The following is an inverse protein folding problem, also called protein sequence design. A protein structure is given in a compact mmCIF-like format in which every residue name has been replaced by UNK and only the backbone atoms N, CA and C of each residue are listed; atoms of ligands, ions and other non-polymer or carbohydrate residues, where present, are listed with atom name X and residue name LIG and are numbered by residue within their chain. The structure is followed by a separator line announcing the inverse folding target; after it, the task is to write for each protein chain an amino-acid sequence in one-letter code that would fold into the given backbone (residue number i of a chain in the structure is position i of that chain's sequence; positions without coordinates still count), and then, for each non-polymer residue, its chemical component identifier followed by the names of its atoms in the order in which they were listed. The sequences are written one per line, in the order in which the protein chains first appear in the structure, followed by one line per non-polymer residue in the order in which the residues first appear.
data_IF_349935406611
#
_entry.id   IF_349935406611
#
_cell.length_a   1.000
_cell.length_b   1.000
_cell.length_c   1.000
_cell.angle_alpha   90.00
_cell.angle_beta   90.00
_cell.angle_gamma   90.00
#
_symmetry.space_group_name_H-M   'P 1'
#
loop_
_entity.id
_entity.type
_entity.pdbx_description
1 polymer ?
#
# COMPACT_ATOMS: atom_id res chain seq x y z
N UNK A 1 -28.87 21.78 -17.39
CA UNK A 1 -28.90 21.41 -18.78
C UNK A 1 -27.71 20.21 -18.35
N UNK A 2 -26.33 20.64 -17.33
CA UNK A 2 -24.69 20.01 -17.72
C UNK A 2 -25.16 19.24 -16.67
N UNK A 3 -25.72 19.22 -15.56
CA UNK A 3 -26.17 18.11 -14.23
C UNK A 3 -27.42 17.24 -14.78
N UNK A 4 -27.76 17.46 -15.91
CA UNK A 4 -28.50 16.11 -16.42
C UNK A 4 -27.97 15.42 -17.30
N UNK A 5 -26.91 15.88 -18.17
CA UNK A 5 -26.44 15.19 -18.90
C UNK A 5 -25.05 14.15 -18.21
N UNK A 6 -24.71 14.84 -16.96
CA UNK A 6 -23.72 13.99 -16.09
C UNK A 6 -24.48 13.10 -15.42
N UNK A 7 -25.77 13.20 -15.21
CA UNK A 7 -26.52 12.06 -14.57
C UNK A 7 -27.20 10.89 -15.70
N UNK A 8 -27.23 11.34 -16.80
CA UNK A 8 -27.40 10.43 -17.64
C UNK A 8 -25.66 9.31 -18.13
N UNK A 9 -24.74 10.00 -18.24
CA UNK A 9 -23.41 9.49 -17.95
C UNK A 9 -23.30 8.57 -16.97
N UNK A 10 -23.74 9.20 -16.05
CA UNK A 10 -23.62 8.09 -14.74
C UNK A 10 -24.39 7.27 -14.47
N UNK A 11 -25.48 7.24 -14.77
CA UNK A 11 -26.56 6.19 -15.16
C UNK A 11 -26.28 5.10 -16.46
N UNK A 12 -25.72 5.47 -17.21
CA UNK A 12 -25.32 4.46 -18.55
C UNK A 12 -24.00 3.74 -17.93
N UNK A 13 -23.15 4.18 -17.01
CA UNK A 13 -21.78 3.49 -16.32
C UNK A 13 -22.81 2.40 -15.32
N UNK A 14 -23.65 3.25 -14.55
CA UNK A 14 -24.45 2.28 -13.38
C UNK A 14 -25.31 1.14 -13.82
N UNK A 15 -25.61 1.53 -14.83
CA UNK A 15 -26.64 0.05 -16.06
C UNK A 15 -25.95 -0.72 -16.55
N UNK A 16 -24.70 -0.72 -16.71
CA UNK A 16 -23.53 -2.10 -17.62
C UNK A 16 -23.53 -3.38 -16.62
N UNK A 17 -24.10 -4.07 -17.02
CA UNK A 17 -24.03 -5.40 -15.78
C UNK A 17 -22.47 -5.81 -15.62
N UNK A 18 -21.40 -5.29 -16.51
CA UNK A 18 -19.71 -5.77 -16.51
C UNK A 18 -19.54 -4.16 -15.30
N UNK A 19 -20.40 -3.70 -14.66
CA UNK A 19 -20.07 -2.89 -13.67
C UNK A 19 -20.38 -3.12 -12.14
N UNK A 20 -21.52 -3.84 -12.33
CA UNK A 20 -21.52 -4.54 -10.63
C UNK A 20 -20.98 -6.10 -10.77
N UNK A 21 -20.75 -6.53 -11.76
CA UNK A 21 -20.19 -7.80 -11.80
C UNK A 21 -18.68 -7.59 -11.25
N UNK A 22 -18.07 -6.31 -11.52
CA UNK A 22 -16.91 -6.06 -11.19
C UNK A 22 -16.72 -5.81 -9.82
N UNK A 23 -17.77 -4.97 -9.39
CA UNK A 23 -17.52 -4.35 -8.34
C UNK A 23 -17.33 -5.75 -7.27
N UNK A 24 -18.61 -6.33 -7.44
CA UNK A 24 -18.85 -7.80 -6.32
C UNK A 24 -17.43 -8.72 -6.92
N UNK A 25 -16.57 -8.92 -7.77
CA UNK A 25 -15.76 -9.92 -8.05
C UNK A 25 -14.74 -8.86 -7.35
N UNK A 26 -14.43 -7.49 -6.95
CA UNK A 26 -13.16 -7.02 -6.58
C UNK A 26 -13.74 -7.15 -4.78
N UNK A 27 -14.58 -7.34 -4.62
CA UNK A 27 -15.13 -7.38 -3.61
C UNK A 27 -15.01 -8.91 -2.57
N UNK A 28 -15.54 -9.68 -3.33
CA UNK A 28 -15.49 -10.87 -3.13
C UNK A 28 -14.02 -11.17 -3.28
N UNK A 29 -13.09 -11.45 -4.26
CA UNK A 29 -11.84 -11.44 -4.22
C UNK A 29 -10.93 -11.03 -3.38
N UNK A 30 -11.30 -9.94 -2.79
CA UNK A 30 -10.58 -9.18 -1.47
C UNK A 30 -10.55 -10.30 0.27
N UNK A 31 -12.28 -10.25 -0.22
CA UNK A 31 -12.49 -11.02 0.78
C UNK A 31 -11.97 -12.82 1.02
N UNK A 32 -11.81 -13.16 -0.12
CA UNK A 32 -10.73 -14.15 -0.08
C UNK A 32 -9.60 -14.24 0.29
N UNK A 33 -8.80 -13.53 -0.26
CA UNK A 33 -7.53 -12.72 -0.21
C UNK A 33 -7.45 -12.85 1.11
N UNK A 34 -8.17 -11.66 1.72
CA UNK A 34 -8.10 -11.27 3.14
C UNK A 34 -8.56 -12.51 4.04
N UNK A 35 -9.16 -13.67 4.16
CA UNK A 35 -9.50 -14.53 5.15
C UNK A 35 -8.31 -16.29 4.79
N UNK A 36 -8.03 -15.78 3.40
CA UNK A 36 -7.72 -17.33 2.92
C UNK A 36 -5.73 -16.96 3.57
N UNK A 37 -5.20 -15.98 2.79
CA UNK A 37 -4.02 -15.70 2.62
C UNK A 37 -3.38 -14.59 3.51
N UNK A 38 -4.18 -13.56 4.40
CA UNK A 38 -3.56 -13.01 5.54
C UNK A 38 -4.69 -13.65 6.71
N UNK A 39 -5.83 -13.93 6.86
CA UNK A 39 -6.06 -14.23 8.37
C UNK A 39 -5.62 -15.84 8.38
N UNK A 40 -5.41 -16.87 7.33
CA UNK A 40 -5.45 -17.74 7.51
C UNK A 40 -3.74 -18.43 7.60
N UNK A 41 -2.65 -17.21 7.43
CA UNK A 41 -1.03 -17.87 7.43
C UNK A 41 -0.90 -17.05 9.11
N UNK A 42 -1.92 -16.29 9.68
CA UNK A 42 -1.71 -16.15 11.04
C UNK A 42 -1.31 -17.20 11.94
N UNK A 43 -0.28 -16.95 12.44
CA UNK A 43 0.46 -17.94 13.68
C UNK A 43 0.80 -17.86 14.97
N UNK A 44 0.18 -18.07 15.85
CA UNK A 44 0.65 -18.01 17.38
C UNK A 44 1.27 -19.27 17.90
N UNK A 45 2.51 -19.18 18.52
CA UNK A 45 2.89 -20.44 19.67
C UNK A 45 3.23 -19.78 20.69
N UNK A 46 2.80 -20.79 21.72
CA UNK A 46 3.11 -20.47 23.34
C UNK A 46 3.00 -22.07 24.06
N UNK A 47 4.29 -21.86 24.56
CA UNK A 47 4.51 -22.80 25.29
C UNK A 47 4.94 -23.90 24.30
N UNK A 48 4.40 -24.36 23.13
CA UNK A 48 4.57 -25.10 22.49
C UNK A 48 3.11 -25.41 21.82
N UNK A 49 2.17 -24.97 22.15
CA UNK A 49 0.79 -24.73 21.67
C UNK A 49 0.54 -24.02 20.59
N UNK A 50 0.40 -24.51 19.17
CA UNK A 50 0.28 -23.84 18.00
C UNK A 50 -0.86 -23.35 17.97
N UNK A 51 -1.43 -22.12 18.14
CA UNK A 51 -3.01 -21.58 17.28
C UNK A 51 -2.33 -20.92 15.83
N UNK A 52 -3.62 -21.50 14.85
CA UNK A 52 -4.16 -20.60 13.73
C UNK A 52 -4.76 -20.12 13.25
N UNK A 53 -4.61 -19.17 12.22
CA UNK A 53 -5.80 -18.30 11.88
C UNK A 53 -6.34 -17.56 12.50
N UNK A 54 -7.93 -17.28 12.39
CA UNK A 54 -8.70 -16.39 13.42
C UNK A 54 -8.02 -16.55 14.90
N UNK A 55 -8.13 -17.95 15.38
CA UNK A 55 -7.35 -17.67 16.88
C UNK A 55 -6.18 -17.14 16.99
N UNK A 56 -5.16 -17.41 16.36
CA UNK A 56 -3.82 -16.85 16.39
C UNK A 56 -3.98 -15.66 16.34
N UNK A 57 -4.86 -15.07 15.58
CA UNK A 57 -5.09 -13.28 15.73
C UNK A 57 -5.40 -13.03 17.07
N UNK A 58 -6.60 -13.48 17.73
CA UNK A 58 -7.18 -13.66 18.99
C UNK A 58 -5.98 -13.72 20.53
N UNK A 59 -5.15 -15.01 20.54
CA UNK A 59 -4.14 -14.71 21.27
C UNK A 59 -2.84 -14.17 21.02
N UNK A 60 -2.81 -13.55 20.17
CA UNK A 60 -1.80 -12.38 19.82
C UNK A 60 -2.22 -11.02 20.20
N UNK A 61 -3.25 -10.47 19.94
CA UNK A 61 -4.26 -9.92 20.57
C UNK A 61 -3.99 -9.59 22.45
N UNK A 62 -4.87 -11.05 22.83
CA UNK A 62 -4.45 -11.14 24.18
C UNK A 62 -3.57 -10.88 25.05
N UNK A 63 -2.17 -11.67 24.36
CA UNK A 63 -0.98 -11.46 24.96
C UNK A 63 -0.31 -10.26 24.90
N UNK A 64 -0.74 -9.35 23.54
CA UNK A 64 -0.37 -7.73 23.32
C UNK A 64 -0.65 -7.24 24.39
N UNK A 65 -2.07 -7.49 25.37
CA UNK A 65 -2.28 -6.70 25.96
C UNK A 65 -1.95 -6.59 27.01
N UNK A 66 -1.90 -7.82 27.95
CA UNK A 66 -0.49 -7.67 28.51
C UNK A 66 0.50 -6.84 29.25
N UNK A 67 1.25 -6.73 27.60
CA UNK A 67 2.49 -5.62 27.81
C UNK A 67 1.90 -4.36 27.33
N UNK A 68 0.72 -4.05 26.71
CA UNK A 68 0.33 -2.61 26.09
C UNK A 68 0.99 -1.52 27.08
N UNK A 69 1.55 -0.66 26.20
CA UNK A 69 1.82 1.49 26.35
C UNK A 69 3.09 1.15 26.32
N UNK A 70 3.84 2.52 26.81
CA UNK A 70 5.11 2.57 26.59
C UNK A 70 5.85 1.47 26.57
N UNK A 71 6.79 1.65 25.54
CA UNK A 71 7.49 0.31 25.49
C UNK A 71 8.99 1.12 26.52
N UNK A 72 9.52 -0.03 27.45
CA UNK A 72 11.00 0.22 28.58
C UNK A 72 11.47 -1.14 28.33
N UNK A 73 12.46 -0.19 29.19
CA UNK A 73 13.61 -1.96 29.09
C UNK A 73 13.05 -3.01 30.34
N UNK A 74 12.48 -2.57 31.09
CA UNK A 74 12.20 -3.60 31.90
C UNK A 74 10.80 -4.41 31.02
N UNK A 75 9.82 -3.87 30.50
CA UNK A 75 9.00 -4.59 29.49
C UNK A 75 9.24 -5.72 28.48
N UNK A 76 10.23 -4.77 28.05
CA UNK A 76 11.21 -5.68 27.67
C UNK A 76 11.50 -7.07 27.97
N UNK A 77 11.76 -6.92 29.17
CA UNK A 77 13.37 -7.90 29.55
C UNK A 77 12.16 -8.73 29.71
N UNK A 78 10.84 -8.53 30.40
CA UNK A 78 9.76 -9.51 31.28
C UNK A 78 9.04 -10.18 29.95
N UNK A 79 9.46 -9.46 28.91
CA UNK A 79 8.85 -10.33 27.34
C UNK A 79 10.02 -11.13 26.86
N UNK A 80 11.31 -11.29 27.19
CA UNK A 80 11.87 -11.75 26.56
C UNK A 80 12.43 -12.83 27.59
N UNK A 81 12.26 -12.52 29.17
CA UNK A 81 12.20 -13.52 30.34
C UNK A 81 10.92 -15.15 29.81
N UNK A 82 9.82 -14.01 29.47
CA UNK A 82 8.61 -15.24 29.40
C UNK A 82 8.38 -16.10 27.68
N UNK A 83 8.69 -15.15 26.77
CA UNK A 83 8.43 -15.69 25.72
C UNK A 83 10.09 -15.71 24.89
N UNK A 84 11.23 -15.44 25.13
CA UNK A 84 12.32 -15.60 24.17
C UNK A 84 11.92 -14.35 23.30
N UNK A 85 13.37 -15.16 22.46
CA UNK A 85 13.04 -14.35 21.10
C UNK A 85 13.06 -15.88 20.14
N UNK A 86 12.46 -15.10 18.51
CA UNK A 86 12.07 -16.16 17.95
C UNK A 86 13.63 -16.92 17.03
N UNK A 87 15.05 -16.42 17.20
CA UNK A 87 15.88 -16.78 16.75
C UNK A 87 16.58 -17.86 17.24
N UNK A 88 16.35 -18.05 18.81
CA UNK A 88 16.70 -18.93 19.71
C UNK A 88 16.30 -20.55 19.42
N UNK A 89 17.44 -21.48 18.66
CA UNK A 89 17.87 -22.64 18.67
C UNK A 89 17.61 -23.58 19.57
N UNK A 90 18.04 -23.01 20.90
CA UNK A 90 18.29 -23.99 22.18
C UNK A 90 16.96 -24.97 22.61
N UNK A 91 16.88 -25.65 22.86
CA UNK A 91 15.50 -26.36 23.40
C UNK A 91 15.34 -26.26 25.09
N UNK A 92 16.13 -25.57 25.32
CA UNK A 92 16.31 -24.76 27.33
C UNK A 92 15.96 -23.45 26.89
N UNK A 93 15.80 -22.35 25.72
CA UNK A 93 14.92 -21.49 25.53
C UNK A 93 14.04 -21.12 25.54
N UNK A 94 13.58 -20.06 26.05
CA UNK A 94 11.69 -19.71 25.88
C UNK A 94 11.50 -19.92 24.63
N UNK A 95 12.07 -19.18 23.54
CA UNK A 95 11.93 -19.17 22.29
C UNK A 95 11.80 -20.13 21.37
N UNK A 96 12.21 -21.11 21.86
CA UNK A 96 12.04 -22.38 21.57
C UNK A 96 10.88 -22.87 21.05
N UNK A 97 10.21 -22.57 22.26
CA UNK A 97 8.32 -22.63 22.57
C UNK A 97 7.34 -21.74 21.95
N UNK A 98 8.28 -20.68 21.49
CA UNK A 98 7.33 -19.70 21.21
C UNK A 98 7.49 -18.94 19.71
N UNK A 99 6.42 -18.37 19.42
CA UNK A 99 6.86 -17.64 18.09
C UNK A 99 4.78 -16.91 17.64
N UNK A 100 5.11 -15.55 18.42
CA UNK A 100 3.84 -14.61 18.32
C UNK A 100 4.36 -13.70 18.38
N UNK A 101 3.34 -12.66 18.41
CA UNK A 101 3.70 -11.38 17.91
C UNK A 101 4.31 -10.36 18.80
N UNK A 102 4.31 -11.05 20.22
CA UNK A 102 5.37 -10.23 21.14
C UNK A 102 7.15 -10.37 20.88
N UNK A 103 7.12 -11.93 20.54
CA UNK A 103 8.52 -12.37 19.61
C UNK A 103 8.93 -11.22 18.97
N UNK A 104 8.16 -11.06 17.83
CA UNK A 104 8.48 -10.47 16.93
C UNK A 104 8.84 -9.22 16.96
N UNK A 105 7.54 -8.45 17.38
CA UNK A 105 8.06 -7.10 18.32
C UNK A 105 8.95 -7.44 18.72
N UNK A 106 9.75 -7.97 19.71
CA UNK A 106 11.17 -7.66 20.52
C UNK A 106 12.12 -7.61 19.52
N UNK A 107 12.09 -8.54 18.48
CA UNK A 107 12.96 -8.89 17.78
C UNK A 107 13.35 -7.62 16.66
N UNK A 108 12.18 -6.43 16.51
CA UNK A 108 11.99 -5.44 15.46
C UNK A 108 13.16 -4.51 16.26
N UNK A 109 13.79 -4.27 17.55
CA UNK A 109 14.21 -3.40 18.25
C UNK A 109 16.03 -3.66 18.36
N UNK A 110 16.12 -5.48 18.05
CA UNK A 110 17.48 -5.56 18.34
C UNK A 110 18.28 -6.31 16.60
N UNK A 111 17.06 -6.42 15.79
CA UNK A 111 17.68 -6.84 14.58
C UNK A 111 17.62 -5.56 13.77
N UNK A 112 18.46 -5.39 13.20
CA UNK A 112 18.47 -4.21 12.15
C UNK A 112 17.94 -5.31 10.57
N UNK A 113 17.37 -6.10 10.71
CA UNK A 113 16.43 -6.47 9.63
C UNK A 113 17.78 -7.75 8.94
N UNK A 114 18.85 -7.91 9.09
CA UNK A 114 19.74 -8.52 8.37
C UNK A 114 20.04 -9.87 9.21
N UNK A 115 19.21 -10.98 9.11
CA UNK A 115 19.89 -12.03 9.47
C UNK A 115 20.65 -12.17 7.50
N UNK A 116 21.02 -11.87 6.80
CA UNK A 116 21.97 -12.02 5.81
C UNK A 116 23.40 -12.36 6.27
N UNK A 117 23.31 -11.80 7.25
CA UNK A 117 25.10 -11.49 7.81
C UNK A 117 25.59 -12.91 8.96
N UNK A 118 24.18 -14.22 8.97
CA UNK A 118 24.92 -15.18 9.62
C UNK A 118 25.19 -15.16 11.14
N UNK A 119 25.22 -13.72 11.72
CA UNK A 119 25.29 -13.93 13.32
C UNK A 119 23.71 -14.28 14.35
N UNK A 120 24.25 -15.42 14.76
CA UNK A 120 23.19 -15.87 15.81
C UNK A 120 22.81 -14.74 16.80
N UNK A 121 21.75 -14.19 16.59
CA UNK A 121 21.08 -13.48 18.34
C UNK A 121 21.64 -14.17 19.21
N UNK A 122 21.49 -15.66 19.28
CA UNK A 122 21.05 -16.11 20.54
C UNK A 122 21.76 -16.44 21.75
N UNK A 123 23.06 -16.16 21.65
CA UNK A 123 24.04 -16.19 22.82
C UNK A 123 23.88 -15.11 23.43
N UNK A 124 24.06 -13.69 22.90
CA UNK A 124 23.68 -12.62 23.54
C UNK A 124 22.89 -11.65 24.15
N UNK A 125 21.68 -12.02 24.05
CA UNK A 125 20.54 -11.35 24.69
C UNK A 125 20.02 -11.64 25.85
N UNK A 126 20.92 -11.86 27.00
CA UNK A 126 20.46 -12.29 28.22
C UNK A 126 20.62 -10.71 28.95
N UNK A 127 19.43 -9.96 28.25
CA UNK A 127 19.42 -8.81 28.83
C UNK A 127 19.25 -8.51 30.52
N UNK A 128 20.68 -8.80 30.91
CA UNK A 128 20.34 -9.26 32.67
C UNK A 128 20.61 -7.30 33.09
N UNK A 129 20.86 -6.64 32.27
CA UNK A 129 21.59 -5.40 33.27
C UNK A 129 21.18 -4.55 32.08
N UNK A 130 19.58 -3.73 31.84
CA UNK A 130 20.14 -2.54 31.62
C UNK A 130 19.73 -2.20 30.10
N UNK A 131 19.54 -0.87 29.85
CA UNK A 131 19.65 -0.04 28.29
C UNK A 131 19.54 -0.85 27.02
N UNK A 132 18.70 -1.07 26.14
CA UNK A 132 18.83 -1.49 25.20
C UNK A 132 19.49 -0.87 24.26
N UNK A 133 20.54 0.27 24.50
CA UNK A 133 21.33 0.83 23.62
C UNK A 133 22.70 -0.55 24.37
N UNK A 134 23.20 -0.37 25.42
CA UNK A 134 23.76 -1.52 25.90
C UNK A 134 23.47 -3.02 25.31
N UNK A 135 22.87 -3.14 25.18
CA UNK A 135 22.88 -4.69 24.12
C UNK A 135 22.84 -4.55 22.96
N UNK A 136 22.35 -3.34 22.22
CA UNK A 136 22.65 -3.59 20.80
C UNK A 136 24.16 -3.02 20.32
N UNK A 137 24.79 -2.08 21.35
CA UNK A 137 26.23 -1.64 21.19
C UNK A 137 26.94 -2.69 21.23
N UNK A 138 26.81 -4.10 22.17
CA UNK A 138 27.47 -5.55 22.35
C UNK A 138 27.18 -6.05 21.22
N UNK A 139 25.88 -6.28 20.55
CA UNK A 139 25.62 -7.17 19.04
C UNK A 139 26.61 -6.28 17.84
N UNK A 140 26.38 -5.17 18.16
CA UNK A 140 27.22 -4.37 17.00
C UNK A 140 28.51 -4.39 16.63
N UNK A 141 29.48 -4.40 18.03
CA UNK A 141 30.68 -4.50 18.16
C UNK A 141 31.70 -5.05 17.98
N UNK A 142 30.35 -6.69 17.64
CA UNK A 142 31.00 -7.94 16.79
C UNK A 142 31.10 -8.24 15.43
N UNK A 143 29.86 -6.92 14.81
CA UNK A 143 30.28 -7.12 13.40
C UNK A 143 31.69 -6.44 12.87
N UNK A 144 32.70 -7.91 12.44
CA UNK A 144 34.01 -6.80 12.01
C UNK A 144 33.72 -6.59 10.53
N UNK A 145 33.50 -5.45 9.90
CA UNK A 145 33.88 -4.79 9.46
C UNK A 145 34.31 -3.24 8.99
N UNK A 146 35.31 -2.45 8.21
CA UNK A 146 35.88 -1.41 8.41
C UNK A 146 35.04 -0.46 7.64
N UNK A 147 34.20 -0.57 6.76
CA UNK A 147 33.40 0.26 6.50
C UNK A 147 32.57 1.11 7.90
N UNK A 148 32.16 0.54 9.23
CA UNK A 148 31.13 0.97 9.52
C UNK A 148 31.53 1.76 10.95
N UNK A 149 32.58 2.29 11.19
CA UNK A 149 32.48 3.54 12.26
C UNK A 149 31.70 5.34 11.96
N UNK A 150 31.44 5.00 10.41
CA UNK A 150 30.68 6.42 10.68
C UNK A 150 29.00 5.47 10.76
N UNK A 151 28.94 4.63 10.16
CA UNK A 151 27.48 4.19 10.32
C UNK A 151 26.72 4.00 11.48
N UNK A 152 28.18 3.46 12.95
CA UNK A 152 27.85 3.16 13.88
C UNK A 152 27.70 4.48 14.76
N UNK A 153 28.08 5.73 14.32
CA UNK A 153 27.56 6.91 15.52
C UNK A 153 26.44 7.24 14.58
N UNK A 154 25.91 7.02 12.64
CA UNK A 154 24.84 7.55 12.66
C UNK A 154 23.72 6.97 13.69
N UNK A 155 23.74 5.30 13.55
CA UNK A 155 23.11 4.32 14.09
C UNK A 155 22.68 4.61 15.69
N UNK A 156 23.67 4.87 16.17
CA UNK A 156 23.54 5.31 17.93
C UNK A 156 22.81 6.80 18.10
N UNK A 157 23.05 7.36 16.93
CA UNK A 157 21.74 8.66 17.04
C UNK A 157 20.39 8.44 16.58
N UNK A 158 20.51 7.87 15.49
CA UNK A 158 19.56 6.67 15.48
C UNK A 158 18.34 6.55 16.81
N UNK A 159 19.28 4.96 17.03
CA UNK A 159 18.17 4.51 18.51
C UNK A 159 18.20 5.32 19.44
N UNK A 160 18.65 6.42 19.66
CA UNK A 160 18.61 7.33 20.51
C UNK A 160 17.87 8.51 20.22
N UNK A 161 17.21 8.50 19.36
CA UNK A 161 16.20 9.53 18.65
C UNK A 161 14.85 9.05 18.37
N UNK A 162 14.95 7.54 18.35
CA UNK A 162 13.46 7.11 18.96
C UNK A 162 13.35 6.34 20.19
N UNK A 163 14.16 6.20 21.23
CA UNK A 163 13.74 6.16 22.57
C UNK A 163 13.17 7.70 23.07
N UNK A 164 13.66 8.75 22.55
CA UNK A 164 12.66 10.29 23.04
C UNK A 164 11.68 9.82 22.29
N UNK A 165 11.05 9.64 21.17
CA UNK A 165 9.76 9.17 20.66
C UNK A 165 8.47 8.22 21.41
N UNK A 166 9.50 7.89 22.13
CA UNK A 166 8.32 6.56 23.45
C UNK A 166 7.32 5.82 22.40
N UNK A 167 8.64 4.77 21.95
CA UNK A 167 7.09 3.57 21.11
C UNK A 167 6.00 3.33 21.93
N UNK A 168 5.08 2.73 21.32
CA UNK A 168 4.00 2.34 22.28
C UNK A 168 4.42 0.72 21.59
N UNK A 169 3.93 -0.63 22.60
CA UNK A 169 3.65 -2.02 22.44
C UNK A 169 2.03 -1.77 22.23
N UNK A 170 1.47 -2.09 21.42
CA UNK A 170 0.37 -2.35 20.80
C UNK A 170 0.52 -3.46 19.66
N UNK A 171 -0.72 -3.99 19.30
CA UNK A 171 -1.45 -5.30 17.99
C UNK A 171 -1.72 -4.12 17.17
N UNK A 172 -0.35 -4.78 16.35
CA UNK A 172 -0.25 -3.50 15.32
C UNK A 172 -0.54 -3.90 13.31
N UNK A 173 -0.56 -5.28 13.54
CA UNK A 173 -0.87 -6.35 12.83
C UNK A 173 -1.41 -5.87 11.99
N UNK A 174 -2.60 -5.81 12.58
CA UNK A 174 -4.25 -4.96 10.82
C UNK A 174 -3.61 -3.71 10.42
N UNK A 175 -2.70 -2.76 10.49
CA UNK A 175 -2.48 -2.26 9.55
C UNK A 175 -1.33 -2.35 8.64
N UNK A 176 -0.19 -3.58 8.71
CA UNK A 176 0.51 -4.70 7.48
C UNK A 176 -0.70 -4.98 6.15
N UNK A 177 -1.48 -5.99 7.26
CA UNK A 177 -2.47 -6.47 6.65
C UNK A 177 -3.54 -5.42 6.01
N UNK A 178 -4.22 -4.24 6.56
CA UNK A 178 -4.72 -3.42 5.37
C UNK A 178 -3.92 -2.94 4.72
N UNK A 179 -2.73 -2.26 4.38
CA UNK A 179 -1.40 -2.04 3.43
C UNK A 179 -1.68 -3.30 1.97
N UNK A 180 -1.34 -4.59 2.50
CA UNK A 180 -1.28 -5.50 1.41
C UNK A 180 -3.45 -5.94 0.73
N UNK A 181 -4.24 -5.78 1.96
CA UNK A 181 -5.50 -5.74 1.05
C UNK A 181 -5.93 -5.31 0.37
N UNK A 182 -5.56 -2.84 0.35
CA UNK A 182 -5.31 -2.36 -0.30
C UNK A 182 -4.63 -2.17 -1.54
N UNK A 183 -3.54 -2.98 -1.31
CA UNK A 183 -2.52 -2.77 -2.59
C UNK A 183 -3.68 -3.84 -3.63
N UNK A 184 -3.74 -5.29 -3.32
CA UNK A 184 -4.70 -6.54 -4.01
C UNK A 184 -5.40 -5.59 -4.71
N UNK A 185 -6.58 -4.65 -3.66
CA UNK A 185 -7.78 -4.12 -3.97
C UNK A 185 -8.03 -3.20 -4.65
N UNK A 186 -6.69 -2.58 -5.25
CA UNK A 186 -6.03 -1.48 -6.52
C UNK A 186 -5.42 -1.92 -7.33
N UNK A 187 -5.25 -3.06 -7.49
CA UNK A 187 -4.45 -3.68 -8.61
C UNK A 187 -5.81 -4.40 -9.37
N UNK A 188 -6.94 -4.39 -8.43
CA UNK A 188 -8.22 -5.41 -9.28
C UNK A 188 -9.07 -4.57 -9.69
N UNK A 189 -9.34 -2.93 -9.00
CA UNK A 189 -9.91 -1.68 -9.43
C UNK A 189 -9.27 -0.72 -10.35
N UNK A 190 -7.51 -1.15 -10.57
CA UNK A 190 -7.07 -0.93 -12.07
C UNK A 190 -7.55 -1.35 -13.11
N UNK A 191 -7.48 -2.69 -12.74
CA UNK A 191 -8.72 -3.34 -14.51
C UNK A 191 -9.89 -3.25 -14.24
N UNK A 192 -10.59 -2.83 -13.15
CA UNK A 192 -12.03 -2.22 -13.42
C UNK A 192 -12.17 -0.74 -14.37
N UNK A 193 -11.22 0.06 -14.11
CA UNK A 193 -10.91 1.65 -14.82
C UNK A 193 -11.10 1.13 -16.27
N UNK A 194 -9.60 0.41 -16.70
CA UNK A 194 -9.90 -0.39 -18.01
C UNK A 194 -10.84 -0.99 -18.26
N UNK A 195 -11.62 -1.51 -17.79
CA UNK A 195 -12.53 -2.13 -18.48
C UNK A 195 -13.73 -1.28 -19.01
N UNK A 196 -14.09 -0.42 -17.65
CA UNK A 196 -15.29 0.34 -17.50
C UNK A 196 -15.37 2.18 -18.16
N UNK A 197 -14.05 2.40 -17.82
CA UNK A 197 -13.97 3.97 -18.69
C UNK A 197 -13.23 3.56 -19.95
N UNK A 198 -12.65 2.71 -20.17
CA UNK A 198 -11.87 2.37 -21.80
C UNK A 198 -13.08 2.76 -22.80
N UNK A 199 -14.62 2.86 -22.25
CA UNK A 199 -15.60 2.77 -23.45
C UNK A 199 -16.22 4.05 -23.59
N UNK A 200 -15.82 5.31 -22.64
CA UNK A 200 -16.17 5.95 -22.65
C UNK A 200 -16.82 6.85 -23.88
N UNK A 201 -15.40 7.27 -24.97
CA UNK A 201 -15.70 8.11 -25.61
C UNK A 201 -15.55 6.92 -27.12
N UNK A 202 -14.20 6.12 -26.67
CA UNK A 202 -14.75 4.53 -27.98
C UNK A 202 -16.35 4.09 -28.41
N UNK A 203 -17.00 3.98 -27.56
CA UNK A 203 -18.34 3.51 -27.55
C UNK A 203 -18.95 4.20 -28.26
N UNK A 204 -18.81 5.64 -28.64
CA UNK A 204 -19.72 6.36 -29.64
C UNK A 204 -19.48 6.53 -30.84
N UNK A 205 -17.59 6.27 -30.98
CA UNK A 205 -17.08 6.06 -32.45
C UNK A 205 -17.72 4.95 -32.79
N UNK A 206 -17.47 3.66 -32.35
CA UNK A 206 -18.04 2.41 -32.73
C UNK A 206 -19.68 2.19 -33.12
N UNK A 207 -20.32 2.63 -31.94
CA UNK A 207 -22.04 2.70 -32.98
C UNK A 207 -22.12 4.09 -33.11
N UNK A 208 -21.18 4.93 -33.88
CA UNK A 208 -21.44 5.96 -35.62
C UNK A 208 -22.21 7.54 -34.53
N UNK A 209 -22.57 7.14 -33.39
CA UNK A 209 -23.73 8.15 -32.76
C UNK A 209 -22.89 9.51 -32.54
N UNK A 210 -21.01 9.53 -32.81
CA UNK A 210 -20.34 10.42 -33.12
C UNK A 210 -20.70 12.13 -33.83
N UNK A 211 -21.10 11.82 -34.98
CA UNK A 211 -21.92 12.41 -35.40
C UNK A 211 -22.97 13.38 -35.53
N UNK A 212 -23.66 12.63 -35.10
CA UNK A 212 -25.08 12.88 -34.17
C UNK A 212 -24.71 13.74 -33.34
N UNK A 213 -23.78 13.46 -31.81
CA UNK A 213 -23.20 14.43 -30.98
C UNK A 213 -22.69 15.57 -31.19
N UNK A 214 -22.20 15.75 -32.60
CA UNK A 214 -21.33 16.51 -32.93
C UNK A 214 -21.90 17.69 -33.53
N UNK A 215 -23.33 17.36 -34.37
CA UNK A 215 -24.18 18.59 -34.71
C UNK A 215 -24.90 19.17 -33.73
N UNK A 216 -25.29 18.67 -32.60
CA UNK A 216 -25.60 19.62 -31.30
C UNK A 216 -24.66 20.64 -31.15
N UNK A 217 -25.51 21.87 -30.64
CA UNK A 217 -25.11 23.30 -30.51
C UNK A 217 -24.00 23.15 -28.92
N UNK A 218 -24.20 22.00 -28.34
CA UNK A 218 -23.80 21.68 -27.07
C UNK A 218 -23.13 20.31 -26.51
N UNK A 219 -22.84 19.62 -27.64
CA UNK A 219 -22.83 18.23 -27.53
C UNK A 219 -21.22 18.33 -27.38
N UNK A 220 -20.14 19.06 -28.27
CA UNK A 220 -18.67 19.10 -27.95
C UNK A 220 -18.08 19.42 -27.12
N UNK A 221 -18.49 20.16 -25.92
CA UNK A 221 -18.11 20.17 -25.00
C UNK A 221 -18.92 20.20 -23.41
N UNK A 222 -20.21 20.09 -23.35
CA UNK A 222 -21.39 19.96 -22.61
C UNK A 222 -21.03 18.31 -22.35
N UNK A 223 -20.96 17.95 -23.46
CA UNK A 223 -21.08 16.28 -23.23
C UNK A 223 -19.92 15.78 -23.02
N UNK A 224 -18.90 16.19 -23.65
CA UNK A 224 -17.26 16.11 -22.99
C UNK A 224 -16.96 16.45 -21.76
N UNK A 225 -17.65 17.21 -21.13
CA UNK A 225 -17.28 17.45 -19.46
C UNK A 225 -17.86 16.50 -18.68
N UNK A 226 -19.04 16.11 -19.24
CA UNK A 226 -20.07 15.55 -18.44
C UNK A 226 -19.50 14.17 -18.35
N UNK A 227 -19.00 13.16 -19.31
CA UNK A 227 -18.50 12.30 -19.38
C UNK A 227 -16.84 11.95 -18.34
N UNK A 228 -16.04 13.11 -18.84
CA UNK A 228 -14.99 13.16 -17.75
C UNK A 228 -15.28 13.44 -16.32
N UNK A 229 -16.70 14.47 -15.91
CA UNK A 229 -16.56 14.39 -14.50
C UNK A 229 -17.38 13.06 -14.28
N UNK A 230 -18.16 11.99 -14.78
CA UNK A 230 -18.63 11.29 -14.55
C UNK A 230 -17.61 9.43 -14.12
N UNK A 231 -16.96 9.87 -15.03
CA UNK A 231 -15.19 9.19 -14.89
C UNK A 231 -14.75 9.81 -13.61
N UNK A 232 -14.18 10.16 -13.63
CA UNK A 232 -13.51 10.76 -12.27
C UNK A 232 -14.55 10.55 -11.13
N UNK A 233 -16.00 10.56 -10.94
CA UNK A 233 -16.68 10.26 -10.29
C UNK A 233 -16.94 8.87 -9.87
N UNK A 234 -17.05 8.00 -10.98
CA UNK A 234 -16.93 6.31 -10.40
C UNK A 234 -15.28 6.33 -9.69
N UNK A 235 -14.49 6.87 -10.47
CA UNK A 235 -13.18 6.34 -10.08
C UNK A 235 -12.77 6.71 -8.63
N UNK A 236 -13.44 7.87 -7.99
CA UNK A 236 -13.22 8.34 -6.76
C UNK A 236 -14.18 7.45 -5.63
N UNK A 237 -15.12 7.22 -6.18
CA UNK A 237 -16.21 5.69 -5.51
C UNK A 237 -15.24 4.15 -5.67
N UNK A 238 -14.86 4.19 -6.85
CA UNK A 238 -14.26 3.02 -6.39
C UNK A 238 -13.45 2.98 -5.72
N UNK A 239 -12.18 4.08 -5.17
CA UNK A 239 -11.57 3.91 -4.92
C UNK A 239 -11.33 4.14 -3.12
N UNK A 240 -12.61 4.84 -3.18
CA UNK A 240 -13.26 4.79 -1.66
C UNK A 240 -13.98 3.30 -1.13
N UNK A 241 -14.44 2.95 -2.25
CA UNK A 241 -14.88 1.38 -1.96
C UNK A 241 -14.41 0.38 -1.33
N UNK A 242 -12.74 0.46 -1.97
CA UNK A 242 -12.00 -0.53 -2.00
C UNK A 242 -10.94 -0.32 -0.76
N UNK A 243 -10.53 1.32 -0.65
CA UNK A 243 -9.94 1.49 0.92
C UNK A 243 -10.74 1.28 1.77
N UNK A 244 -12.35 1.78 1.61
CA UNK A 244 -13.18 1.61 2.81
C UNK A 244 -13.58 -0.16 3.23
N UNK A 245 -13.58 -0.74 2.46
CA UNK A 245 -13.63 -2.48 2.53
C UNK A 245 -12.55 -3.06 3.04
N UNK A 246 -11.39 -2.60 2.42
CA UNK A 246 -9.78 -3.22 3.19
C UNK A 246 -10.04 -2.68 4.90
N UNK A 247 -10.11 -1.26 4.99
CA UNK A 247 -10.10 -1.00 6.72
C UNK A 247 -10.70 -1.22 7.30
N UNK A 248 -12.38 -1.66 6.94
CA UNK A 248 -13.50 -2.63 7.41
C UNK A 248 -13.20 -3.66 7.55
N UNK A 249 -12.60 -4.56 7.14
CA UNK A 249 -12.38 -6.31 7.08
C UNK A 249 -11.31 -6.09 7.93
N UNK A 250 -10.06 -5.09 8.22
CA UNK A 250 -8.86 -4.86 9.58
C UNK A 250 -9.63 -4.78 10.38
N UNK A 251 -10.31 -3.80 10.33
CA UNK A 251 -10.92 -3.21 11.54
C UNK A 251 -11.75 -4.51 12.78
N UNK A 252 -12.92 -5.15 11.70
CA UNK A 252 -13.01 -5.87 12.20
C UNK A 252 -12.68 -7.12 13.40
N UNK A 253 -11.51 -7.63 12.49
CA UNK A 253 -10.83 -8.64 12.97
C UNK A 253 -9.66 -8.18 13.60
N UNK A 254 -9.03 -7.39 13.29
CA UNK A 254 -7.47 -7.28 13.84
C UNK A 254 -7.37 -6.25 14.50
N UNK A 255 -8.46 -5.47 14.70
CA UNK A 255 -8.95 -4.13 15.76
C UNK A 255 -7.96 -2.83 15.35
N UNK A 256 -6.99 -3.08 14.53
CA UNK A 256 -6.00 -2.00 14.09
C UNK A 256 -6.01 -1.20 15.30
N UNK A 257 -5.14 -1.18 16.39
CA UNK A 257 -4.89 0.01 17.50
C UNK A 257 -3.37 0.17 16.80
N UNK A 258 -3.08 1.33 17.37
CA UNK A 258 -1.30 1.45 17.19
C UNK A 258 -1.23 2.57 16.06
N UNK A 259 -1.93 2.97 15.76
CA UNK A 259 -2.32 3.96 14.65
C UNK A 259 -1.37 5.64 14.67
N UNK A 260 -1.77 5.67 16.39
CA UNK A 260 -0.14 6.89 16.39
C UNK A 260 0.73 6.65 16.77
N UNK A 261 1.45 5.33 16.81
CA UNK A 261 2.57 4.78 16.75
C UNK A 261 3.50 4.98 15.74
N UNK A 262 5.13 4.79 15.74
CA UNK A 262 6.06 5.11 14.80
C UNK A 262 5.88 4.18 13.57
N UNK A 263 5.92 4.10 12.39
CA UNK A 263 5.72 3.55 11.05
C UNK A 263 6.97 2.14 11.22
N UNK A 264 8.07 2.51 11.74
CA UNK A 264 8.70 1.00 11.91
C UNK A 264 8.38 -0.02 12.93
N UNK A 265 7.52 0.13 14.28
CA UNK A 265 6.74 -0.53 15.27
C UNK A 265 5.51 -0.95 14.28
N UNK A 266 4.84 -0.64 13.24
CA UNK A 266 3.72 -0.49 12.80
C UNK A 266 3.62 -1.76 11.71
N UNK A 267 4.88 -1.04 10.70
CA UNK A 267 4.72 -2.07 9.60
C UNK A 267 5.67 -2.30 9.07
N UNK A 268 7.37 -2.00 9.22
CA UNK A 268 8.36 -2.07 8.92
C UNK A 268 9.40 -3.41 9.06
N UNK A 269 8.53 -3.58 10.56
CA UNK A 269 9.60 -4.99 11.06
C UNK A 269 11.03 -4.09 11.38
N UNK A 270 11.45 -3.34 10.95
CA UNK A 270 12.56 -2.22 11.80
C UNK A 270 12.81 -1.26 12.10
N UNK A 271 13.45 -0.76 12.62
CA UNK A 271 13.04 0.42 13.32
C UNK A 271 14.54 1.58 13.32
N UNK A 272 15.29 1.33 12.12
CA UNK A 272 16.75 1.67 11.58
C UNK A 272 16.53 2.98 10.89
N UNK A 273 15.39 2.83 9.90
CA UNK A 273 15.30 3.78 8.70
C UNK A 273 14.54 5.49 9.07
N UNK A 274 14.97 6.30 8.34
CA UNK A 274 14.41 7.79 8.90
C UNK A 274 12.52 7.21 8.86
N UNK A 275 12.26 6.97 7.78
CA UNK A 275 11.16 6.22 7.81
C UNK A 275 9.97 5.92 8.98
N UNK A 276 11.16 5.18 9.96
CA UNK A 276 10.57 4.09 10.54
C UNK A 276 10.47 5.14 12.25
N UNK A 277 10.60 6.24 12.03
CA UNK A 277 10.24 7.51 13.13
C UNK A 277 9.20 8.17 12.66
N UNK A 278 8.87 8.21 11.68
CA UNK A 278 7.66 9.01 11.23
C UNK A 278 6.38 8.59 11.59
N UNK A 279 5.60 9.36 12.21
CA UNK A 279 3.93 8.92 12.50
C UNK A 279 3.17 7.90 11.90
N UNK A 280 2.80 6.89 11.78
CA UNK A 280 2.02 5.84 10.84
C UNK A 280 0.86 6.80 10.11
N UNK A 281 0.32 7.17 11.11
CA UNK A 281 -1.00 7.98 10.31
C UNK A 281 -0.33 9.51 9.11
N UNK A 282 0.78 10.14 9.35
CA UNK A 282 1.45 11.10 8.23
C UNK A 282 1.82 10.17 7.27
N UNK A 283 2.01 8.91 7.42
CA UNK A 283 2.72 7.66 6.20
C UNK A 283 1.58 7.19 5.80
N UNK A 284 0.49 6.75 6.41
CA UNK A 284 -0.83 6.25 5.83
C UNK A 284 -1.25 7.24 4.84
N UNK A 285 -1.44 8.83 5.61
CA UNK A 285 -2.14 9.39 5.01
C UNK A 285 -1.18 9.91 3.18
N UNK A 286 -0.41 9.98 3.30
CA UNK A 286 0.75 9.99 2.07
C UNK A 286 0.49 8.88 1.22
N UNK A 287 0.25 7.70 1.62
CA UNK A 287 -0.05 6.59 0.58
C UNK A 287 -1.63 6.58 0.60
N UNK A 288 -2.47 6.98 0.50
CA UNK A 288 -3.86 7.65 0.43
C UNK A 288 -4.07 8.02 -0.62
N UNK A 289 -3.16 9.25 -0.49
CA UNK A 289 -3.14 10.66 -1.20
C UNK A 289 -2.61 10.01 -2.62
N UNK A 290 -1.28 9.22 -2.90
CA UNK A 290 -0.67 9.08 -3.62
C UNK A 290 -1.61 8.16 -4.88
N UNK A 291 -1.97 6.83 -3.52
CA UNK A 291 -3.02 5.68 -4.31
C UNK A 291 -4.12 6.32 -5.31
N UNK A 292 -4.54 7.37 -4.55
CA UNK A 292 -5.42 8.40 -5.33
C UNK A 292 -5.67 9.08 -6.14
N UNK A 293 -4.38 9.51 -6.15
CA UNK A 293 -3.96 10.01 -7.40
C UNK A 293 -3.32 9.51 -8.88
N UNK A 294 -2.90 8.14 -8.02
CA UNK A 294 -2.19 7.29 -8.98
C UNK A 294 -3.89 6.44 -9.94
N UNK A 295 -5.06 6.10 -9.37
CA UNK A 295 -6.29 6.39 -10.07
C UNK A 295 -7.12 7.11 -10.70
N UNK A 296 -6.64 8.40 -10.66
CA UNK A 296 -7.10 9.79 -11.17
C UNK A 296 -6.19 9.56 -12.38
N UNK A 297 -4.99 9.22 -12.09
CA UNK A 297 -4.01 9.26 -13.26
C UNK A 297 -4.08 8.58 -14.27
N UNK A 298 -4.30 7.60 -13.83
CA UNK A 298 -5.02 5.97 -14.75
C UNK A 298 -6.37 6.10 -15.61
N UNK A 299 -7.24 7.12 -14.93
CA UNK A 299 -8.34 7.29 -15.44
C UNK A 299 -7.83 8.42 -16.53
N UNK A 300 -7.22 9.25 -16.31
CA UNK A 300 -7.22 10.31 -17.27
C UNK A 300 -6.59 9.55 -18.44
N UNK A 301 -5.91 8.71 -18.23
CA UNK A 301 -4.80 8.08 -19.70
C UNK A 301 -5.59 7.06 -19.81
N UNK A 302 -6.94 6.17 -19.54
CA UNK A 302 -7.46 5.83 -19.94
C UNK A 302 -9.01 6.55 -20.49
N UNK A 303 -8.91 7.48 -20.44
CA UNK A 303 -9.68 8.29 -21.01
C UNK A 303 -9.02 9.23 -22.36
N UNK A 304 -7.77 9.18 -22.35
CA UNK A 304 -7.08 10.11 -23.12
C UNK A 304 -6.88 8.63 -24.36
N UNK A 305 -6.48 7.59 -24.15
CA UNK A 305 -6.64 6.70 -25.10
C UNK A 305 -7.87 6.22 -25.73
N UNK A 306 -9.15 6.20 -25.55
CA UNK A 306 -10.63 6.43 -25.68
C UNK A 306 -10.84 7.27 -26.76
N UNK A 307 -9.99 8.68 -26.26
CA UNK A 307 -10.28 9.16 -27.37
C UNK A 307 -9.86 8.92 -28.77
N UNK A 308 -8.44 8.33 -28.70
CA UNK A 308 -8.34 7.74 -30.16
C UNK A 308 -8.76 6.55 -30.44
N UNK A 309 -9.09 6.09 -29.92
CA UNK A 309 -9.70 4.35 -30.45
C UNK A 309 -10.90 4.39 -31.01
N UNK A 310 -11.29 3.76 -32.05
CA UNK A 310 -12.88 3.66 -32.56
C UNK A 310 -13.52 2.67 -31.95
N UNK A 311 -12.69 1.64 -30.96
CA UNK A 311 -13.45 0.59 -30.55
C UNK A 311 -13.48 0.14 -28.97
N UNK A 312 -14.28 -0.15 -28.36
CA UNK A 312 -14.45 -0.16 -27.16
C UNK A 312 -12.65 -1.70 -27.15
N UNK A 313 -12.54 -2.49 -27.79
CA UNK A 313 -11.60 -3.56 -27.47
C UNK A 313 -10.34 -2.86 -27.32
N UNK A 314 -10.57 -2.16 -29.26
CA UNK A 314 -9.09 -1.37 -29.02
C UNK A 314 -8.94 -0.50 -27.70
N UNK A 315 -9.46 0.20 -27.31
CA UNK A 315 -9.06 0.61 -25.96
C UNK A 315 -8.93 0.31 -25.27
N UNK A 316 -9.67 -1.00 -24.52
CA UNK A 316 -9.19 -1.64 -23.41
C UNK A 316 -7.74 -2.09 -23.64
N UNK A 317 -7.13 -2.60 -24.96
CA UNK A 317 -5.90 -3.47 -25.12
C UNK A 317 -5.03 -2.05 -24.94
N UNK A 318 -4.89 -1.26 -25.69
CA UNK A 318 -4.40 0.02 -25.84
C UNK A 318 -3.85 0.30 -24.36
N UNK A 319 -4.77 0.72 -23.10
CA UNK A 319 -4.79 0.98 -22.19
C UNK A 319 -4.33 0.31 -21.26
N UNK A 320 -4.50 -1.11 -21.14
CA UNK A 320 -3.45 -2.21 -20.43
C UNK A 320 -2.14 -2.39 -20.94
N UNK A 321 -1.92 -1.83 -22.33
CA UNK A 321 -0.31 -2.21 -22.86
C UNK A 321 0.27 -0.60 -22.46
N UNK A 322 -0.55 0.85 -22.47
CA UNK A 322 -0.19 2.09 -21.39
C UNK A 322 0.16 1.38 -20.22
N UNK A 323 -0.09 1.20 -19.48
CA UNK A 323 -0.54 1.17 -18.15
C UNK A 323 0.90 0.05 -17.36
N UNK A 324 1.51 -1.09 -18.72
CA UNK A 324 2.17 -1.89 -18.71
C UNK A 324 3.85 -1.16 -18.75
N UNK A 325 3.71 -0.26 -19.76
CA UNK A 325 4.91 0.58 -19.91
C UNK A 325 6.06 0.17 -19.27
N UNK A 326 5.66 1.30 -18.21
CA UNK A 326 6.61 1.74 -16.59
C UNK A 326 6.96 0.23 -16.26
N UNK A 327 6.53 -0.75 -15.75
CA UNK A 327 7.26 -2.30 -15.98
C UNK A 327 8.60 -2.69 -16.34
N UNK A 328 8.32 -2.45 -18.30
CA UNK A 328 9.24 -2.72 -19.12
C UNK A 328 10.44 -1.76 -18.61
N UNK A 329 9.56 -0.68 -18.70
CA UNK A 329 11.02 0.85 -18.86
C UNK A 329 11.95 0.06 -17.80
N UNK A 330 11.26 -0.29 -16.60
CA UNK A 330 11.93 -0.74 -15.44
C UNK A 330 12.86 -1.69 -15.20
N UNK A 331 12.65 -2.68 -16.03
CA UNK A 331 12.57 -4.11 -16.41
C UNK A 331 14.29 -3.82 -17.47
N UNK A 332 13.95 -2.75 -18.31
CA UNK A 332 15.10 -2.90 -19.45
C UNK A 332 15.99 -1.73 -18.91
N UNK A 333 15.75 -0.76 -18.16
CA UNK A 333 16.75 0.81 -17.51
C UNK A 333 16.53 0.91 -16.39
N UNK A 334 16.94 0.11 -15.91
CA UNK A 334 16.77 -0.42 -14.22
C UNK A 334 16.84 1.39 -13.44
N UNK A 335 17.27 1.62 -12.40
CA UNK A 335 17.80 2.63 -11.60
C UNK A 335 17.57 3.95 -12.38
N UNK A 336 18.11 4.18 -13.57
CA UNK A 336 18.38 5.37 -13.97
C UNK A 336 17.36 6.36 -14.06
N UNK A 337 16.26 5.82 -14.61
CA UNK A 337 15.47 6.90 -14.35
C UNK A 337 13.98 6.84 -13.24
N UNK A 338 14.37 6.37 -11.96
CA UNK A 338 13.66 5.23 -11.25
C UNK A 338 12.04 6.38 -10.61
N UNK A 339 12.74 7.89 -10.06
CA UNK A 339 11.89 8.32 -9.76
C UNK A 339 10.75 8.69 -10.51
N UNK A 340 10.96 8.83 -12.10
CA UNK A 340 9.71 9.02 -12.82
C UNK A 340 9.11 7.53 -13.23
N UNK A 341 9.44 6.53 -13.15
CA UNK A 341 8.83 5.20 -13.28
C UNK A 341 7.92 5.07 -11.71
N UNK A 342 8.58 5.11 -11.02
CA UNK A 342 8.09 5.09 -9.76
C UNK A 342 6.82 5.96 -9.43
N UNK A 343 6.72 7.18 -9.87
CA UNK A 343 5.55 8.12 -10.13
C UNK A 343 4.41 7.85 -10.85
N UNK A 344 4.60 6.84 -12.02
CA UNK A 344 3.79 6.17 -12.78
C UNK A 344 2.45 5.77 -12.29
N UNK A 345 0.99 5.55 -12.30
CA UNK A 345 -0.05 4.82 -11.51
C UNK A 345 0.33 3.29 -11.08
N UNK A 346 0.81 2.94 -12.37
CA UNK A 346 1.18 1.40 -12.09
C UNK A 346 1.84 0.96 -10.67
N UNK A 347 3.15 1.95 -10.44
CA UNK A 347 3.50 1.56 -9.46
C UNK A 347 3.36 2.26 -8.13
N UNK A 348 2.68 3.29 -8.00
CA UNK A 348 1.85 3.79 -7.49
C UNK A 348 0.83 3.12 -6.75
N UNK A 349 0.15 2.14 -7.78
CA UNK A 349 -0.73 1.23 -7.21
C UNK A 349 -0.30 -0.05 -6.81
N UNK A 350 0.68 -0.35 -6.97
CA UNK A 350 1.57 -1.73 -6.23
C UNK A 350 2.38 -1.19 -5.19
N UNK A 351 2.56 0.08 -4.81
CA UNK A 351 3.18 0.60 -3.98
C UNK A 351 4.73 0.00 -3.68
N UNK A 352 4.89 -0.31 -4.62
CA UNK A 352 6.71 -1.13 -4.62
C UNK A 352 7.60 -0.75 -4.24
N UNK A 353 7.59 1.46 -4.28
CA UNK A 353 9.11 1.93 -3.62
C UNK A 353 8.48 3.00 -2.80
N UNK A 354 7.13 2.95 -2.18
CA UNK A 354 6.99 4.23 -0.92
C UNK A 354 7.85 4.52 0.03
N UNK A 355 8.45 3.62 0.41
CA UNK A 355 9.45 3.57 1.06
C UNK A 355 10.53 4.90 0.57
N UNK A 356 10.97 4.25 -0.42
CA UNK A 356 12.09 4.87 -0.81
C UNK A 356 11.75 6.50 -1.39
N UNK A 357 10.31 6.57 -2.28
CA UNK A 357 9.65 7.85 -1.94
C UNK A 357 9.12 9.02 -1.03
N UNK A 358 8.73 8.23 -0.42
CA UNK A 358 8.30 8.70 1.08
C UNK A 358 8.83 10.20 1.50
N UNK A 359 10.24 10.41 1.28
CA UNK A 359 10.96 11.52 1.58
C UNK A 359 10.38 12.48 0.20
N UNK A 360 9.85 12.48 -0.47
CA UNK A 360 10.05 13.31 -1.98
C UNK A 360 9.08 13.16 -2.64
N UNK A 361 7.83 12.76 -1.49
CA UNK A 361 6.33 12.43 -2.09
C UNK A 361 5.78 14.31 -2.93
N UNK A 362 5.80 15.03 -2.60
CA UNK A 362 5.16 15.77 -3.33
C UNK A 362 6.08 16.20 -4.81
N UNK A 363 7.28 15.49 -5.02
CA UNK A 363 7.68 15.33 -6.20
C UNK A 363 7.03 14.40 -7.32
N UNK A 364 6.82 13.44 -6.51
CA UNK A 364 6.24 12.32 -7.32
C UNK A 364 4.30 12.70 -7.36
N UNK A 365 3.67 13.16 -6.21
CA UNK A 365 2.86 13.85 -6.60
C UNK A 365 2.64 15.12 -7.59
N UNK A 366 3.76 15.49 -7.87
CA UNK A 366 3.63 17.18 -8.77
C UNK A 366 3.59 15.80 -9.99
N UNK A 367 4.50 15.16 -10.02
CA UNK A 367 4.72 14.15 -11.58
C UNK A 367 3.19 13.28 -11.75
N UNK A 368 2.51 13.00 -11.27
CA UNK A 368 1.65 12.22 -10.62
C UNK A 368 0.22 13.04 -11.58
N UNK A 369 0.03 14.42 -10.61
CA UNK A 369 -0.83 15.52 -11.63
C UNK A 369 -0.51 15.73 -12.99
N UNK A 370 0.77 15.88 -13.11
CA UNK A 370 1.63 15.99 -14.16
C UNK A 370 0.85 15.45 -15.63
N UNK A 371 0.93 13.83 -15.31
CA UNK A 371 0.53 12.55 -16.50
C UNK A 371 -0.98 12.87 -16.34
N UNK A 372 -1.79 13.04 -15.16
CA UNK A 372 -2.86 13.31 -15.34
C UNK A 372 -3.22 14.63 -16.01
N UNK A 373 -3.03 15.66 -15.54
CA UNK A 373 -3.54 16.86 -16.68
C UNK A 373 -2.92 16.97 -18.33
N UNK A 374 -1.82 16.39 -18.46
CA UNK A 374 -1.26 16.08 -20.12
C UNK A 374 -2.33 15.06 -20.57
N UNK A 375 -2.82 13.82 -20.08
CA UNK A 375 -3.57 12.86 -20.66
C UNK A 375 -4.91 13.42 -20.90
N UNK A 376 -4.99 13.82 -19.65
CA UNK A 376 -7.08 14.69 -19.89
C UNK A 376 -7.15 15.90 -20.81
N UNK A 377 -5.88 16.95 -20.59
CA UNK A 377 -5.88 18.01 -22.04
C UNK A 377 -5.91 17.10 -23.53
N UNK A 378 -4.99 16.23 -23.41
CA UNK A 378 -4.43 15.63 -25.06
C UNK A 378 -5.92 15.07 -25.20
N UNK A 379 -6.42 14.42 -24.45
CA UNK A 379 -7.77 13.39 -24.81
C UNK A 379 -8.81 14.14 -25.41
N UNK A 380 -9.03 15.12 -24.50
CA UNK A 380 -9.95 16.39 -25.07
C UNK A 380 -9.86 16.93 -25.90
N UNK A 381 -8.29 17.33 -26.51
CA UNK A 381 -8.36 18.50 -27.41
C UNK A 381 -9.03 17.25 -28.65
N UNK A 382 -7.65 16.08 -28.59
CA UNK A 382 -8.13 15.40 -29.96
C UNK A 382 -9.49 14.70 -29.98
N UNK A 383 -10.32 14.48 -28.70
CA UNK A 383 -12.15 14.18 -29.40
C UNK A 383 -12.44 14.96 -29.33
N UNK A 384 -12.32 16.22 -29.34
CA UNK A 384 -13.06 17.75 -29.78
C UNK A 384 -13.10 18.23 -31.53
N UNK A 385 -11.80 17.58 -31.63
CA UNK A 385 -11.18 17.90 -33.25
C UNK A 385 -11.03 16.37 -34.00
N UNK A 386 -11.34 15.34 -33.75
CA UNK A 386 -12.06 14.42 -34.32
C UNK A 386 -13.14 14.56 -35.40
N UNK A 387 -12.06 14.48 -36.42
CA UNK A 387 -13.15 14.46 -37.74
C UNK A 387 -14.22 12.75 -37.95
N UNK A 388 -15.29 13.41 -38.52
CA UNK A 388 -16.12 11.99 -38.68
C UNK A 388 -16.11 11.79 -40.04
N UNK A 389 -15.53 10.90 -40.70
CA UNK A 389 -15.12 10.47 -41.38
C UNK A 389 -16.36 9.33 -41.64
#
# INVERSE_FOLDING_TARGET
MRMQLYKMELYKIFHRKIFWIGILAILGLMFVYFWFAEVGDERCVIDGRSYSGYEAVQMNKKITEEYAGTVTDEKINQIVDKYGLPSELNENMPGWKNGNYLNDFVTRFFTNGSWENGVKPTERYRLKDTDLWKAYKEYNENIDSKSEKNDKKQMKNEILSMWKLKPTLEYTTGWKVFGELLQFGLILGSIMILCVISGIFAEESQTKMLPVIFTTVEGKRKDTSAKVLASFTITVLLYAGITGSAWGLCKIVYDSKGGYNLTGVVISGSMWKTLDKVPFFSYLSVLLILGMLAFLSLNAITLCISAYQDSMFGAVVATAICWAIPLLVRIFFGGFVWILVDSMPMFLIMQVNLNDIYSIWYVVAVIAVGVLAVSLTKGILHYKVKQVV
#
